data_IF_235348677487
#
_entry.id   IF_235348677487
#
_cell.length_a   1.000
_cell.length_b   1.000
_cell.length_c   1.000
_cell.angle_alpha   90.00
_cell.angle_beta   90.00
_cell.angle_gamma   90.00
#
_symmetry.space_group_name_H-M   'P 1'
#
loop_
_entity.id
_entity.type
_entity.pdbx_description
1 polymer ?
#
# COMPACT_ATOMS: atom_id res chain seq x y z
N UNK A 1 19.93 -17.30 -3.77
CA UNK A 1 18.32 -17.00 -3.85
C UNK A 1 17.51 -17.21 -5.00
N UNK A 2 16.47 -17.83 -4.89
CA UNK A 2 15.81 -18.23 -6.83
C UNK A 2 15.25 -17.24 -7.41
N UNK A 3 15.73 -16.75 -8.50
CA UNK A 3 15.30 -15.93 -8.88
C UNK A 3 13.82 -15.70 -9.26
N UNK A 4 13.32 -17.22 -9.70
CA UNK A 4 11.96 -17.11 -10.15
C UNK A 4 10.66 -16.78 -8.57
N UNK A 5 11.39 -17.43 -7.75
CA UNK A 5 10.59 -16.82 -6.41
C UNK A 5 10.60 -15.02 -6.81
N UNK A 6 11.42 -14.66 -6.63
CA UNK A 6 11.46 -13.15 -6.58
C UNK A 6 10.33 -12.73 -7.76
N UNK A 7 10.63 -13.02 -8.66
CA UNK A 7 9.98 -12.67 -9.75
C UNK A 7 8.49 -12.79 -9.33
N UNK A 8 8.16 -13.86 -9.17
CA UNK A 8 6.35 -14.15 -8.60
C UNK A 8 5.97 -12.92 -7.42
N UNK A 9 7.10 -12.48 -6.38
CA UNK A 9 6.97 -11.75 -5.68
C UNK A 9 6.40 -10.42 -5.75
N UNK A 10 7.74 -9.81 -6.98
CA UNK A 10 7.78 -8.76 -8.13
C UNK A 10 6.43 -8.28 -8.52
N UNK A 11 5.81 -9.37 -9.11
CA UNK A 11 4.75 -9.68 -10.15
C UNK A 11 3.45 -9.59 -8.95
N UNK A 12 3.39 -9.61 -7.63
CA UNK A 12 2.62 -9.39 -6.84
C UNK A 12 2.89 -8.17 -6.64
N UNK A 13 3.98 -7.74 -5.87
CA UNK A 13 4.52 -6.33 -5.65
C UNK A 13 3.98 -5.35 -6.63
N UNK A 14 3.85 -5.62 -7.80
CA UNK A 14 3.13 -4.50 -9.04
C UNK A 14 1.67 -4.85 -8.87
N UNK A 15 1.25 -5.46 -8.40
CA UNK A 15 0.04 -5.50 -8.25
C UNK A 15 -1.15 -4.55 -7.09
N UNK A 16 -0.36 -4.75 -5.98
CA UNK A 16 -0.54 -4.17 -4.54
C UNK A 16 0.30 -2.64 -4.84
N UNK A 17 0.66 -2.19 -5.91
CA UNK A 17 1.59 -1.07 -5.88
C UNK A 17 0.19 -0.51 -6.67
N UNK A 18 -0.47 -0.94 -7.57
CA UNK A 18 -1.46 -0.63 -8.39
C UNK A 18 -2.40 -0.25 -7.43
N UNK A 19 -2.70 -1.18 -6.80
CA UNK A 19 -4.06 -0.97 -5.46
C UNK A 19 -3.84 -0.14 -4.58
N UNK A 20 -3.10 -0.06 -4.46
CA UNK A 20 -2.51 1.43 -2.94
C UNK A 20 -2.38 2.76 -3.74
N UNK A 21 -2.24 2.65 -5.06
CA UNK A 21 -1.73 3.93 -5.99
C UNK A 21 -3.30 4.51 -6.00
N UNK A 22 -4.59 3.54 -6.49
CA UNK A 22 -6.02 3.35 -6.48
C UNK A 22 -6.60 4.05 -5.26
N UNK A 23 -6.24 3.61 -4.24
CA UNK A 23 -6.22 3.63 -2.99
C UNK A 23 -5.83 5.32 -2.56
N UNK A 24 -4.96 5.45 -2.60
CA UNK A 24 -4.68 7.54 -2.49
C UNK A 24 -5.55 8.00 -3.76
N UNK A 25 -5.97 7.80 -4.48
CA UNK A 25 -6.41 8.66 -5.67
C UNK A 25 -7.95 8.72 -5.08
N UNK A 26 -8.57 7.40 -4.61
CA UNK A 26 -9.97 7.27 -3.69
C UNK A 26 -9.94 8.31 -2.77
N UNK A 27 -8.81 8.16 -1.53
CA UNK A 27 -8.87 9.03 -0.51
C UNK A 27 -8.44 10.54 -1.00
N UNK A 28 -7.93 10.62 -2.18
CA UNK A 28 -8.04 12.08 -2.21
C UNK A 28 -9.44 12.59 -2.89
N UNK A 29 -10.15 12.06 -3.54
CA UNK A 29 -11.60 12.36 -3.79
C UNK A 29 -12.63 12.02 -2.73
N UNK A 30 -12.59 11.59 -1.90
CA UNK A 30 -13.06 11.94 -0.19
C UNK A 30 -12.63 12.93 0.07
N UNK A 31 -11.35 13.84 0.26
CA UNK A 31 -11.37 15.02 0.65
C UNK A 31 -12.07 15.92 0.13
N UNK A 32 -12.52 15.67 -1.39
CA UNK A 32 -12.52 17.09 -2.38
C UNK A 32 -14.15 16.36 -1.82
N UNK A 33 -15.10 15.84 -1.65
CA UNK A 33 -16.31 15.32 -1.06
C UNK A 33 -17.23 15.98 -0.60
N UNK A 34 -15.98 15.37 0.87
CA UNK A 34 -16.14 16.37 2.00
C UNK A 34 -16.04 17.44 1.81
N UNK A 35 -15.07 18.09 0.95
CA UNK A 35 -15.46 19.85 0.99
C UNK A 35 -16.66 20.32 0.42
N UNK A 36 -17.29 19.14 -0.67
CA UNK A 36 -18.63 20.12 -0.98
C UNK A 36 -19.81 19.29 -0.34
N UNK A 37 -19.45 19.06 1.18
CA UNK A 37 -20.52 18.62 1.68
C UNK A 37 -21.32 17.46 1.18
N UNK A 38 -20.87 16.26 0.28
CA UNK A 38 -21.72 15.36 -0.64
C UNK A 38 -21.08 14.19 0.41
N UNK A 39 -22.07 13.64 1.46
CA UNK A 39 -22.22 12.49 2.22
C UNK A 39 -22.71 11.47 1.15
N UNK A 40 -23.22 11.48 0.44
CA UNK A 40 -23.77 10.26 -0.55
C UNK A 40 -22.04 9.47 -1.36
N UNK A 41 -21.63 10.65 -1.90
CA UNK A 41 -20.30 10.12 -2.46
C UNK A 41 -19.57 9.94 -1.80
N UNK A 42 -18.85 10.65 -0.36
CA UNK A 42 -18.01 9.86 0.61
C UNK A 42 -18.40 8.52 0.96
N UNK A 43 -19.47 8.08 1.13
CA UNK A 43 -19.89 6.85 1.33
C UNK A 43 -20.01 5.66 0.07
N UNK A 44 -20.01 6.50 -1.14
CA UNK A 44 -19.53 5.49 -1.76
C UNK A 44 -17.85 5.25 -2.14
N UNK A 45 -17.05 6.15 -1.96
CA UNK A 45 -15.88 6.12 -2.16
C UNK A 45 -15.45 5.29 -0.38
N UNK A 46 -15.61 5.54 0.16
CA UNK A 46 -15.43 4.47 1.37
C UNK A 46 -15.52 3.27 0.70
N UNK A 47 -16.56 2.54 0.45
CA UNK A 47 -16.81 1.18 -0.56
C UNK A 47 -16.04 1.01 -1.24
N UNK A 48 -15.76 1.63 -2.30
CA UNK A 48 -14.31 1.38 -3.33
C UNK A 48 -13.24 1.50 -2.95
N UNK A 49 -12.78 2.12 -1.82
CA UNK A 49 -11.42 1.75 -1.43
C UNK A 49 -11.20 0.99 -0.63
N UNK A 50 -12.76 0.66 0.30
CA UNK A 50 -12.13 -1.08 1.11
C UNK A 50 -12.14 -2.07 -0.04
N UNK A 51 -13.01 -1.67 -1.65
CA UNK A 51 -12.21 -3.23 -2.46
C UNK A 51 -10.73 -3.31 -2.84
N UNK A 52 -10.45 -2.19 -2.83
CA UNK A 52 -9.10 -1.69 -2.97
C UNK A 52 -8.41 -2.37 -2.36
N UNK A 53 -8.47 -2.05 -0.64
CA UNK A 53 -7.88 -2.53 0.34
C UNK A 53 -7.93 -3.85 0.44
N UNK A 54 -8.76 -5.00 -0.04
CA UNK A 54 -9.48 -5.80 -0.18
C UNK A 54 -8.05 -7.26 -0.91
N UNK A 55 -8.08 -6.15 -2.37
CA UNK A 55 -7.73 -6.59 -3.14
C UNK A 55 -5.79 -6.66 -2.74
N UNK A 56 -5.68 -5.34 -1.74
CA UNK A 56 -4.06 -5.35 -1.58
C UNK A 56 -3.69 -6.24 -0.78
N UNK A 57 -4.36 -6.91 0.06
CA UNK A 57 -4.54 -7.85 1.36
C UNK A 57 -4.42 -9.31 0.74
N UNK A 58 -4.96 -9.52 -0.51
CA UNK A 58 -4.75 -10.95 -0.99
C UNK A 58 -3.18 -10.63 -1.59
N UNK A 59 -2.68 -9.62 -2.75
CA UNK A 59 -1.28 -9.91 -2.52
C UNK A 59 -0.58 -9.79 -1.73
N UNK A 60 -0.59 -9.44 -0.30
CA UNK A 60 0.09 -9.15 1.01
C UNK A 60 0.56 -11.09 1.12
N UNK A 61 -1.08 -11.47 1.15
CA UNK A 61 -1.00 -13.05 1.88
C UNK A 61 -0.06 -13.65 0.36
N UNK A 62 -0.43 -13.30 -0.68
CA UNK A 62 0.49 -14.36 -1.52
C UNK A 62 1.79 -13.92 -1.42
N UNK A 63 2.47 -12.88 -1.38
CA UNK A 63 3.53 -12.29 -1.11
C UNK A 63 4.19 -13.61 0.19
N UNK A 64 3.51 -12.98 1.50
CA UNK A 64 4.17 -13.92 2.19
C UNK A 64 3.84 -16.22 2.32
N UNK A 65 3.09 -15.96 1.49
CA UNK A 65 3.03 -17.66 0.96
C UNK A 65 4.22 -17.88 -0.09
N UNK A 66 4.69 -16.81 -0.54
CA UNK A 66 6.03 -17.11 -1.42
C UNK A 66 7.02 -16.76 -0.96
N UNK A 67 7.43 -15.73 0.34
CA UNK A 67 8.46 -16.18 1.02
C UNK A 67 8.58 -17.15 1.90
N UNK A 68 7.60 -17.64 2.18
CA UNK A 68 7.62 -18.68 2.88
C UNK A 68 8.55 -20.06 2.49
N UNK A 69 8.66 -20.00 1.06
CA UNK A 69 9.33 -20.91 0.72
C UNK A 69 11.04 -20.92 0.32
N UNK A 70 11.29 -19.33 0.79
CA UNK A 70 12.76 -18.96 0.90
C UNK A 70 12.96 -19.53 2.47
N UNK A 71 14.46 -19.68 2.52
CA UNK A 71 15.05 -19.89 3.72
C UNK A 71 14.73 -18.44 4.63
N UNK A 72 14.57 -19.06 6.21
CA UNK A 72 14.51 -17.56 7.14
C UNK A 72 15.46 -16.32 6.83
N UNK A 73 16.62 -16.22 6.44
CA UNK A 73 17.48 -15.12 6.36
C UNK A 73 17.17 -14.66 5.13
N UNK A 74 17.10 -15.45 4.12
CA UNK A 74 16.20 -15.08 2.94
C UNK A 74 15.05 -14.01 2.65
N UNK A 75 14.11 -15.02 3.69
CA UNK A 75 12.87 -14.01 3.65
C UNK A 75 13.10 -12.82 4.69
N UNK A 76 13.69 -12.70 5.65
CA UNK A 76 14.11 -11.44 6.56
C UNK A 76 14.83 -10.69 5.23
N UNK A 77 15.53 -10.73 4.51
CA UNK A 77 16.15 -9.83 3.65
C UNK A 77 15.00 -9.53 2.58
N UNK A 78 14.10 -10.34 1.70
CA UNK A 78 13.33 -9.77 1.30
C UNK A 78 12.08 -9.14 2.01
N UNK A 79 12.05 -9.40 3.13
CA UNK A 79 10.90 -8.51 3.58
C UNK A 79 11.37 -7.00 4.09
N UNK A 80 12.83 -6.93 4.16
CA UNK A 80 13.82 -5.37 4.04
C UNK A 80 13.45 -4.91 2.44
N UNK A 81 13.68 -5.48 1.72
CA UNK A 81 13.63 -4.79 0.68
C UNK A 81 11.76 -4.17 0.32
N UNK A 82 10.62 -5.01 0.19
CA UNK A 82 9.58 -4.88 0.77
C UNK A 82 9.64 -3.41 1.77
N UNK A 83 9.49 -3.72 2.65
CA UNK A 83 9.31 -2.26 3.23
C UNK A 83 10.12 -0.90 3.35
N UNK A 84 10.98 -0.97 2.33
CA UNK A 84 12.09 0.08 1.84
C UNK A 84 13.21 0.38 3.26
N UNK A 85 13.51 -0.46 3.22
CA UNK A 85 14.88 -0.80 4.06
C UNK A 85 15.26 -1.14 3.71
N UNK A 86 16.58 -1.14 2.56
CA UNK A 86 17.57 -1.42 2.17
C UNK A 86 18.59 -1.46 2.95
N UNK A 87 18.93 -2.39 3.46
CA UNK A 87 20.41 -2.85 4.63
C UNK A 87 20.90 -3.22 3.88
N UNK A 88 21.44 -3.86 2.36
CA UNK A 88 22.36 -4.50 1.62
C UNK A 88 22.02 -4.26 0.04
N UNK A 89 23.18 -4.50 -0.68
CA UNK A 89 23.01 -4.08 -1.99
C UNK A 89 22.22 -5.46 -2.91
N UNK A 90 21.09 -5.51 -2.84
CA UNK A 90 20.78 -6.71 -3.83
C UNK A 90 21.08 -6.86 -4.84
N UNK A 91 21.18 -8.60 -4.88
CA UNK A 91 22.50 -9.49 -5.60
C UNK A 91 21.76 -9.43 -6.80
N UNK A 92 20.58 -9.43 -7.60
CA UNK A 92 19.96 -9.28 -8.76
C UNK A 92 19.65 -8.25 -9.19
N UNK A 93 18.78 -8.42 -10.70
CA UNK A 93 18.02 -7.00 -11.23
C UNK A 93 17.09 -7.17 -10.58
N UNK A 94 15.97 -8.48 -10.04
CA UNK A 94 14.84 -8.68 -9.96
C UNK A 94 14.83 -8.17 -8.68
N UNK A 95 16.06 -8.21 -7.85
CA UNK A 95 16.02 -8.12 -6.43
C UNK A 95 16.31 -6.38 -5.85
N UNK A 96 16.67 -5.94 -7.20
CA UNK A 96 16.66 -4.35 -7.54
C UNK A 96 15.29 -3.64 -7.25
N UNK A 97 14.77 -4.38 -8.53
CA UNK A 97 13.45 -4.23 -8.60
C UNK A 97 12.35 -4.08 -7.34
N UNK A 98 12.62 -5.17 -6.59
CA UNK A 98 12.19 -5.58 -5.36
C UNK A 98 12.25 -4.09 -4.49
N UNK A 99 13.69 -4.19 -4.22
CA UNK A 99 13.59 -3.13 -3.24
C UNK A 99 13.20 -1.57 -3.76
N UNK A 100 13.25 -1.32 -5.32
CA UNK A 100 12.70 0.20 -6.18
C UNK A 100 11.08 -0.01 -5.59
N UNK A 101 10.48 -0.90 -5.66
CA UNK A 101 9.22 -1.29 -5.63
C UNK A 101 8.87 -1.29 -4.47
N UNK A 102 9.61 -1.72 -2.99
CA UNK A 102 8.90 -1.45 -2.00
C UNK A 102 9.21 0.15 -1.72
N UNK A 103 9.97 1.02 -1.85
CA UNK A 103 9.93 1.94 -1.75
C UNK A 103 8.84 2.80 -1.96
N UNK A 104 8.69 2.41 -3.48
CA UNK A 104 7.33 3.62 -3.97
C UNK A 104 6.63 2.79 -3.58
N UNK A 105 6.33 2.09 -2.81
CA UNK A 105 4.53 1.39 -2.34
C UNK A 105 4.82 2.24 -0.98
N UNK A 106 5.90 2.02 -0.03
CA UNK A 106 6.31 3.11 1.13
C UNK A 106 5.70 4.20 1.02
N UNK A 107 6.51 5.25 -0.41
CA UNK A 107 6.37 6.12 -0.45
C UNK A 107 4.81 6.73 -1.14
N UNK A 108 3.81 5.94 -1.26
CA UNK A 108 2.68 6.35 -1.94
C UNK A 108 1.40 6.08 -0.41
N UNK A 109 2.29 4.96 0.31
CA UNK A 109 1.53 4.92 1.70
C UNK A 109 1.55 6.17 2.84
N UNK A 110 2.77 6.46 2.69
CA UNK A 110 2.71 7.60 3.77
C UNK A 110 1.88 8.65 3.33
N UNK A 111 2.03 8.85 1.44
CA UNK A 111 0.65 10.24 1.21
C UNK A 111 -0.30 9.67 1.74
N UNK A 112 -0.72 8.63 1.11
CA UNK A 112 -2.05 8.29 1.61
C UNK A 112 -2.39 8.29 3.05
N UNK A 113 -1.92 8.15 3.92
CA UNK A 113 -2.11 7.87 5.61
C UNK A 113 -1.81 9.64 5.96
N UNK A 114 -1.18 10.24 5.09
CA UNK A 114 -1.53 11.83 5.89
C UNK A 114 -2.60 12.30 5.01
N UNK A 115 -3.28 12.26 4.00
CA UNK A 115 -4.40 13.21 3.28
C UNK A 115 -5.79 12.12 4.32
N UNK A 116 -5.43 10.71 4.36
CA UNK A 116 -6.70 10.61 5.65
C UNK A 116 -6.73 10.82 6.61
N UNK A 117 -5.19 11.30 7.12
CA UNK A 117 -5.11 11.98 9.07
C UNK A 117 -5.76 13.03 8.69
N UNK A 118 -5.30 13.81 7.45
CA UNK A 118 -6.41 15.22 7.06
C UNK A 118 -7.80 15.53 7.48
N UNK A 119 -8.22 14.58 6.59
CA UNK A 119 -9.36 14.14 6.20
C UNK A 119 -10.24 13.73 7.90
N UNK A 120 -9.61 12.92 8.24
CA UNK A 120 -9.93 12.16 10.21
C UNK A 120 -9.88 13.67 11.03
N UNK A 121 -9.53 14.61 11.48
CA UNK A 121 -8.78 15.37 11.50
C UNK A 121 -10.45 16.47 11.50
N UNK A 122 -10.48 16.30 9.83
CA UNK A 122 -11.89 17.60 9.45
C UNK A 122 -12.94 17.46 10.13
N UNK A 123 -12.84 15.55 9.87
CA UNK A 123 -14.64 14.83 10.36
C UNK A 123 -14.27 15.15 12.05
N UNK A 124 -13.63 14.65 13.00
CA UNK A 124 -13.58 14.95 14.25
C UNK A 124 -13.56 16.41 14.77
N UNK A 125 -13.05 17.38 13.86
CA UNK A 125 -13.46 18.92 13.85
C UNK A 125 -14.89 19.26 14.08
N UNK A 126 -15.46 18.68 12.67
CA UNK A 126 -16.87 19.21 12.61
C UNK A 126 -17.81 18.22 13.69
N UNK A 127 -17.68 17.07 14.00
CA UNK A 127 -18.11 16.48 15.10
C UNK A 127 -18.23 17.36 16.36
N UNK A 128 -17.14 17.69 16.55
CA UNK A 128 -16.68 18.20 17.56
C UNK A 128 -17.36 19.98 17.55
N UNK A 129 -17.44 20.44 16.75
CA UNK A 129 -18.05 21.82 16.71
C UNK A 129 -19.46 21.49 16.75
N UNK A 130 -20.03 20.62 16.30
CA UNK A 130 -21.67 20.17 16.53
C UNK A 130 -22.16 19.45 17.92
N UNK A 131 -21.39 19.65 18.28
CA UNK A 131 -21.80 18.51 20.09
C UNK A 131 -21.84 19.67 20.98
#
# INVERSE_FOLDING_TARGET
MEDSILVEILKEMQKKYMFITEIERITREMGDALSRNDRETVQMLLGMRQDEMNKADVCIRNVECLISALTPDEGSQVREWLNGKGGGKPGSPTAELLAEKGKSIQLVLKRTIEVDRLISMRLSGKDSYYH
#
